data_IF_350998728112
#
_entry.id   IF_350998728112
#
_cell.length_a   1.000
_cell.length_b   1.000
_cell.length_c   1.000
_cell.angle_alpha   90.00
_cell.angle_beta   90.00
_cell.angle_gamma   90.00
#
_symmetry.space_group_name_H-M   'P 1'
#
loop_
_entity.id
_entity.type
_entity.pdbx_description
1 polymer ?
#
# COMPACT_ATOMS: atom_id res chain seq x y z
N UNK A 1 6.00 -4.49 11.95
CA UNK A 1 5.96 -4.27 10.61
C UNK A 1 6.05 -2.45 9.88
N UNK A 2 6.74 -2.43 9.21
CA UNK A 2 6.58 -0.81 8.42
C UNK A 2 5.26 -0.72 8.01
N UNK A 3 4.80 -1.42 7.39
CA UNK A 3 3.41 -1.63 6.61
C UNK A 3 2.20 -1.20 7.43
N UNK A 4 2.12 -1.90 8.35
CA UNK A 4 1.18 -1.48 9.61
C UNK A 4 1.54 -0.15 10.06
N UNK A 5 2.38 0.13 10.44
CA UNK A 5 2.84 1.94 11.16
C UNK A 5 2.36 2.89 9.66
N UNK A 6 3.09 2.45 8.56
CA UNK A 6 2.68 3.50 7.18
C UNK A 6 0.76 3.33 7.06
N UNK A 7 0.34 2.09 7.34
CA UNK A 7 -1.31 2.88 7.15
C UNK A 7 -1.84 3.34 8.41
N UNK A 8 -1.66 2.87 9.02
CA UNK A 8 -2.25 3.48 10.63
C UNK A 8 -1.76 5.07 10.55
N UNK A 9 -0.55 5.19 10.15
CA UNK A 9 -0.37 6.71 10.83
C UNK A 9 -1.03 7.66 9.28
N UNK A 10 -0.85 7.17 8.39
CA UNK A 10 -0.94 7.39 6.97
C UNK A 10 -2.43 7.91 6.41
N UNK A 11 -2.99 6.32 6.84
CA UNK A 11 -4.02 6.37 5.97
C UNK A 11 -5.08 7.14 6.51
N UNK A 12 -6.17 8.04 5.11
CA UNK A 12 -7.14 8.98 6.11
C UNK A 12 -8.41 8.77 4.60
N UNK A 13 -9.09 9.20 4.76
CA UNK A 13 -10.56 9.43 3.83
C UNK A 13 -10.56 9.77 2.61
N UNK A 14 -9.12 10.72 2.24
CA UNK A 14 -9.02 10.82 1.21
C UNK A 14 -7.94 9.68 0.32
N UNK A 15 -7.58 8.90 1.29
CA UNK A 15 -6.51 7.49 0.33
C UNK A 15 -7.67 6.69 -0.68
N UNK A 16 -7.85 7.27 -2.16
CA UNK A 16 -8.30 6.19 -2.87
C UNK A 16 -7.73 4.83 -3.10
N UNK A 17 -6.69 4.72 -3.09
CA UNK A 17 -5.80 3.47 -3.48
C UNK A 17 -4.41 3.74 -2.75
N UNK A 18 -4.26 2.03 -2.30
CA UNK A 18 -3.05 1.63 -1.60
C UNK A 18 -2.60 0.56 -2.36
N UNK A 19 -1.21 0.56 -3.09
CA UNK A 19 -0.76 -0.56 -4.15
C UNK A 19 0.21 -1.00 -3.08
N UNK A 20 0.57 -1.88 -3.28
CA UNK A 20 1.75 -3.07 -2.62
C UNK A 20 2.22 -3.81 -3.73
N UNK A 21 3.41 -3.56 -3.97
CA UNK A 21 4.23 -4.40 -4.24
C UNK A 21 4.80 -6.05 -3.78
N UNK A 22 4.54 -6.62 -3.99
CA UNK A 22 4.91 -8.37 -3.17
C UNK A 22 4.25 -8.58 -3.05
N UNK A 23 3.93 -10.28 -2.67
CA UNK A 23 3.00 -10.68 -2.25
C UNK A 23 3.05 -10.64 -0.77
N UNK A 24 3.74 -10.91 0.02
CA UNK A 24 4.13 -10.95 1.45
C UNK A 24 3.84 -9.43 1.96
N UNK A 25 3.94 -8.65 1.16
CA UNK A 25 3.43 -7.36 2.04
C UNK A 25 2.36 -6.80 1.70
N UNK A 26 1.94 -7.33 0.37
CA UNK A 26 0.37 -6.96 -0.02
C UNK A 26 -0.77 -7.91 0.84
N UNK A 27 0.08 -9.00 1.22
CA UNK A 27 -1.25 -9.88 2.32
C UNK A 27 -0.99 -9.21 3.84
N UNK A 28 -0.21 -9.31 4.20
CA UNK A 28 0.60 -8.13 5.37
C UNK A 28 -0.90 -6.77 5.47
N UNK A 29 -0.49 -5.83 4.34
CA UNK A 29 -1.85 -5.00 4.14
C UNK A 29 -3.21 -5.04 4.26
N UNK A 30 -3.53 -6.46 3.58
CA UNK A 30 -4.91 -6.74 3.18
C UNK A 30 -5.27 -7.31 4.45
N UNK A 31 -4.30 -7.95 5.28
CA UNK A 31 -5.18 -8.72 6.49
C UNK A 31 -4.97 -7.58 7.79
N UNK A 32 -3.91 -6.52 7.43
CA UNK A 32 -4.36 -5.44 8.88
C UNK A 32 -5.33 -4.85 8.09
N UNK A 33 -5.30 -4.23 7.34
CA UNK A 33 -6.93 -3.46 7.21
C UNK A 33 -8.11 -3.82 6.80
N UNK A 34 -8.23 -5.47 6.95
CA UNK A 34 -9.52 -6.51 7.13
C UNK A 34 -9.73 -5.95 8.31
N UNK A 35 -8.57 -5.86 10.11
CA UNK A 35 -8.26 -6.26 11.37
C UNK A 35 -9.26 -4.68 11.24
N UNK A 36 -8.54 -3.68 11.08
CA UNK A 36 -8.84 -2.14 10.81
C UNK A 36 -10.26 -1.13 10.71
N UNK A 37 -10.03 -1.69 9.27
CA UNK A 37 -11.36 -0.84 8.54
C UNK A 37 -11.56 -2.23 7.65
N UNK A 38 -12.52 -2.67 7.67
CA UNK A 38 -12.71 -4.05 6.73
C UNK A 38 -13.89 -3.62 5.44
N UNK A 39 -14.30 -2.23 5.59
CA UNK A 39 -14.67 -1.94 4.46
C UNK A 39 -14.12 -0.88 3.32
N UNK A 40 -13.01 -0.61 3.68
CA UNK A 40 -12.19 -0.21 2.70
C UNK A 40 -10.90 -1.16 2.15
N UNK A 41 -10.90 -2.75 2.94
CA UNK A 41 -10.06 -3.87 2.49
C UNK A 41 -9.82 -4.25 0.80
N UNK A 42 -10.59 -2.86 0.24
CA UNK A 42 -11.37 -3.48 -1.16
C UNK A 42 -9.34 -2.17 -1.95
N UNK A 43 -9.56 -1.41 -0.82
CA UNK A 43 -8.59 -0.08 -1.88
C UNK A 43 -7.05 -0.38 -2.01
N UNK A 44 -6.82 -1.81 -1.01
CA UNK A 44 -5.81 -2.48 -1.18
C UNK A 44 -5.52 -3.39 -1.99
N UNK A 45 -4.49 -2.86 -2.97
CA UNK A 45 -4.08 -3.55 -4.51
C UNK A 45 -3.03 -3.95 -4.96
N UNK A 46 -2.74 -5.27 -5.53
CA UNK A 46 -1.58 -5.75 -5.49
C UNK A 46 -0.87 -4.67 -6.91
N UNK A 47 0.81 -4.84 -6.54
CA UNK A 47 1.25 -3.77 -7.69
C UNK A 47 2.00 -5.17 -8.48
N UNK A 48 1.53 -5.48 -9.89
CA UNK A 48 2.11 -6.18 -10.61
C UNK A 48 2.93 -5.70 -11.52
N UNK A 49 3.01 -4.49 -11.66
CA UNK A 49 4.16 -3.99 -13.20
C UNK A 49 5.05 -4.53 -13.18
N UNK A 50 5.75 -4.92 -14.43
CA UNK A 50 7.08 -5.01 -14.42
C UNK A 50 7.72 -3.95 -13.75
N UNK A 51 7.87 -2.12 -14.03
CA UNK A 51 8.44 -1.19 -13.83
C UNK A 51 8.14 -1.41 -12.07
N UNK A 52 9.27 -0.83 -11.73
CA UNK A 52 9.49 -0.25 -10.24
C UNK A 52 8.50 0.42 -9.81
N UNK A 53 7.55 0.25 -8.91
CA UNK A 53 6.28 1.45 -8.14
C UNK A 53 6.99 2.59 -8.10
N UNK A 54 8.45 2.60 -7.20
CA UNK A 54 8.63 4.52 -7.42
C UNK A 54 9.06 4.89 -8.50
N UNK A 55 9.45 3.79 -9.47
CA UNK A 55 9.69 4.87 -10.67
C UNK A 55 8.53 4.73 -11.77
N UNK A 56 7.81 3.99 -11.75
CA UNK A 56 6.26 4.24 -12.49
C UNK A 56 5.22 5.57 -11.76
N UNK A 57 5.74 5.74 -10.67
CA UNK A 57 5.22 6.95 -10.02
C UNK A 57 6.16 8.22 -10.07
N UNK A 58 7.15 8.02 -10.76
CA UNK A 58 8.43 9.18 -10.29
C UNK A 58 8.65 9.70 -9.41
N UNK A 59 8.48 8.94 -8.48
CA UNK A 59 9.05 9.81 -6.82
C UNK A 59 10.25 9.42 -6.81
N UNK A 60 11.16 8.47 -7.63
CA UNK A 60 12.24 8.20 -7.38
C UNK A 60 13.81 8.67 -7.15
N UNK A 61 13.10 10.00 -7.66
CA UNK A 61 14.04 11.35 -7.46
C UNK A 61 14.26 11.87 -5.73
N UNK A 62 13.18 11.52 -4.89
CA UNK A 62 12.77 11.95 -3.97
C UNK A 62 13.36 11.21 -2.82
N UNK A 63 13.72 9.71 -3.30
CA UNK A 63 14.11 8.74 -2.49
C UNK A 63 15.76 9.16 -2.21
N UNK A 64 16.69 9.89 -2.76
CA UNK A 64 17.54 9.88 -2.79
C UNK A 64 18.02 11.05 -1.98
#
# INVERSE_FOLDING_TARGET
SLIKRAIRDLFNKDVDQLLVQGKAGFDEARDFMRLIMPSHTNLVEPYEQNVPLYQAYGVEPQLD
#
